data_IF_000186194515
#
_entry.id   IF_000186194515
#
_cell.length_a   1.000
_cell.length_b   1.000
_cell.length_c   1.000
_cell.angle_alpha   90.00
_cell.angle_beta   90.00
_cell.angle_gamma   90.00
#
_symmetry.space_group_name_H-M   'P 1'
#
loop_
_entity.id
_entity.type
_entity.pdbx_description
1 polymer ?
#
# COMPACT_ATOMS: atom_id res chain seq x y z
N UNK A 1 -12.62 8.76 20.53
CA UNK A 1 -11.79 9.39 20.06
C UNK A 1 -11.38 9.34 18.60
N UNK A 2 -11.24 10.69 17.61
CA UNK A 2 -11.38 10.07 16.40
C UNK A 2 -10.08 9.26 16.11
N UNK A 3 -10.00 8.04 15.90
CA UNK A 3 -8.63 7.38 15.47
C UNK A 3 -7.83 8.48 14.86
N UNK A 4 -6.23 8.12 15.17
CA UNK A 4 -5.31 8.80 14.89
C UNK A 4 -5.64 8.46 13.20
N UNK A 5 -5.67 9.58 12.54
CA UNK A 5 -5.90 9.10 11.08
C UNK A 5 -4.17 9.53 10.87
N UNK A 6 -3.54 8.17 10.89
CA UNK A 6 -2.18 8.46 10.29
C UNK A 6 -2.76 8.30 8.29
N UNK A 7 -1.53 9.19 7.78
CA UNK A 7 -1.32 9.42 6.56
C UNK A 7 -0.81 8.62 5.92
N UNK A 8 -1.35 8.17 4.97
CA UNK A 8 -0.94 6.81 4.29
C UNK A 8 0.59 7.56 3.56
N UNK A 9 0.37 8.52 2.76
CA UNK A 9 1.23 9.26 2.14
C UNK A 9 2.47 9.30 2.53
N UNK A 10 2.68 9.57 4.11
CA UNK A 10 3.67 9.40 4.84
C UNK A 10 4.59 8.42 4.91
N UNK A 11 4.38 7.46 4.36
CA UNK A 11 4.77 5.93 4.15
C UNK A 11 5.15 5.10 2.75
N UNK A 12 4.92 6.41 1.95
CA UNK A 12 4.81 6.08 0.39
C UNK A 12 6.30 6.79 0.11
N UNK A 13 6.90 5.99 -0.88
CA UNK A 13 7.82 7.27 -1.68
C UNK A 13 7.50 8.26 -2.49
N UNK A 14 7.86 9.07 -2.86
CA UNK A 14 7.52 10.32 -3.36
C UNK A 14 7.04 9.67 -5.07
N UNK A 15 7.57 8.89 -5.94
CA UNK A 15 7.31 8.16 -7.46
C UNK A 15 6.02 6.91 -7.14
N UNK A 16 5.85 6.70 -5.44
CA UNK A 16 4.48 6.16 -5.78
C UNK A 16 3.37 6.70 -5.43
N UNK A 17 3.56 7.95 -4.54
CA UNK A 17 2.36 8.82 -4.60
C UNK A 17 2.13 9.44 -5.64
N UNK A 18 2.99 9.78 -6.43
CA UNK A 18 2.98 10.39 -7.43
C UNK A 18 2.22 9.67 -8.95
N UNK A 19 2.31 8.29 -8.80
CA UNK A 19 1.64 7.40 -9.81
C UNK A 19 0.24 7.13 -8.80
N UNK A 20 0.16 7.04 -7.77
CA UNK A 20 -1.41 7.23 -7.26
C UNK A 20 -2.27 8.46 -7.54
N UNK A 21 -1.54 9.31 -7.58
CA UNK A 21 -2.20 10.82 -8.22
C UNK A 21 -2.65 10.70 -9.51
N UNK A 22 -1.88 10.26 -10.43
CA UNK A 22 -2.02 9.93 -11.79
C UNK A 22 -3.16 9.56 -12.05
N UNK A 23 -2.81 8.44 -11.56
CA UNK A 23 -3.79 6.97 -11.78
C UNK A 23 -5.04 7.61 -11.42
N UNK A 24 -5.22 7.86 -10.48
CA UNK A 24 -6.89 8.66 -9.56
C UNK A 24 -7.37 9.74 -10.66
N UNK A 25 -6.60 10.67 -10.78
CA UNK A 25 -7.20 11.87 -11.49
C UNK A 25 -7.53 11.40 -13.19
N UNK A 26 -6.87 10.64 -13.78
CA UNK A 26 -6.69 9.77 -15.14
C UNK A 26 -8.36 9.10 -15.04
N UNK A 27 -8.53 8.45 -13.73
CA UNK A 27 -9.58 7.62 -13.78
C UNK A 27 -10.83 8.21 -13.18
N UNK A 28 -10.79 9.49 -12.80
CA UNK A 28 -11.29 10.46 -12.42
C UNK A 28 -12.31 9.86 -10.91
N UNK A 29 -11.18 9.86 -9.99
CA UNK A 29 -11.29 8.53 -8.93
C UNK A 29 -10.74 9.19 -7.61
N UNK A 30 -10.82 9.52 -6.56
CA UNK A 30 -10.63 9.81 -5.33
C UNK A 30 -9.67 8.80 -5.15
N UNK A 31 -8.54 9.08 -4.47
CA UNK A 31 -7.35 8.00 -3.86
C UNK A 31 -8.43 7.29 -2.74
N UNK A 32 -8.88 7.91 -1.96
CA UNK A 32 -9.44 7.10 -0.89
C UNK A 32 -10.88 6.45 -1.69
N UNK A 33 -11.11 6.72 -2.20
CA UNK A 33 -12.70 6.09 -2.98
C UNK A 33 -11.57 4.73 -3.54
N UNK A 34 -10.54 4.97 -4.01
CA UNK A 34 -10.07 3.53 -4.81
C UNK A 34 -9.27 2.72 -3.89
N UNK A 35 -9.33 3.39 -2.61
CA UNK A 35 -8.08 2.41 -1.61
C UNK A 35 -9.45 1.47 -0.73
N UNK A 36 -10.72 2.15 -0.78
CA UNK A 36 -11.95 1.61 0.13
C UNK A 36 -12.28 0.48 -1.03
N UNK A 37 -12.50 1.08 -2.26
CA UNK A 37 -13.13 -0.53 -3.24
C UNK A 37 -11.83 -1.30 -3.17
N UNK A 38 -10.47 -1.52 -2.92
CA UNK A 38 -9.34 -2.23 -3.08
C UNK A 38 -9.54 -3.25 -1.72
N UNK A 39 -9.88 -2.65 -0.73
CA UNK A 39 -10.36 -3.16 0.73
C UNK A 39 -11.35 -4.17 0.40
N UNK A 40 -12.69 -3.16 -0.35
CA UNK A 40 -13.86 -4.46 -0.41
C UNK A 40 -13.42 -5.80 -0.84
N UNK A 41 -12.65 -5.41 -1.68
CA UNK A 41 -12.41 -6.22 -2.65
C UNK A 41 -11.40 -7.71 -2.52
N UNK A 42 -10.49 -6.99 -1.44
CA UNK A 42 -9.48 -8.17 -0.58
C UNK A 42 -10.23 -8.97 0.62
N UNK A 43 -11.29 -8.12 0.61
CA UNK A 43 -11.80 -8.90 2.01
C UNK A 43 -13.08 -9.60 1.41
N UNK A 44 -14.01 -9.24 -0.14
CA UNK A 44 -14.68 -10.54 -0.41
C UNK A 44 -13.93 -11.29 -0.85
N UNK A 45 -12.76 -11.36 -1.86
CA UNK A 45 -11.80 -12.36 -1.92
C UNK A 45 -10.22 -12.02 -1.81
N UNK A 46 -10.00 -13.02 -0.18
CA UNK A 46 -9.05 -13.15 0.81
C UNK A 46 -8.00 -13.47 -0.31
N UNK A 47 -6.42 -12.75 -0.45
CA UNK A 47 -5.33 -13.08 -0.91
C UNK A 47 -4.68 -14.23 -0.99
N UNK A 48 -5.21 -15.08 0.64
CA UNK A 48 -4.61 -16.04 1.11
C UNK A 48 -5.59 -17.56 1.00
N UNK A 49 -6.85 -17.27 0.76
CA UNK A 49 -7.79 -18.51 0.00
C UNK A 49 -7.72 -18.43 -1.45
N UNK A 50 -6.99 -18.19 -1.83
CA UNK A 50 -7.11 -18.59 -3.19
C UNK A 50 -7.63 -17.18 -4.49
N UNK A 51 -7.62 -16.04 -3.40
CA UNK A 51 -8.42 -14.92 -4.18
C UNK A 51 -7.85 -14.43 -5.57
N UNK A 52 -7.74 -13.14 -6.20
CA UNK A 52 -7.28 -12.70 -7.38
C UNK A 52 -5.83 -13.15 -7.03
N UNK A 53 -5.64 -13.55 -8.72
CA UNK A 53 -3.87 -13.90 -8.73
C UNK A 53 -2.80 -12.72 -8.65
N UNK A 54 -3.56 -11.58 -9.34
CA UNK A 54 -2.79 -10.17 -9.32
C UNK A 54 -2.54 -9.69 -7.85
N UNK A 55 -3.13 -9.93 -6.40
CA UNK A 55 -3.45 -9.86 -5.17
C UNK A 55 -2.09 -10.39 -4.80
N UNK A 56 -2.14 -11.83 -5.05
CA UNK A 56 -0.43 -11.96 -4.50
C UNK A 56 0.59 -12.30 -5.18
N UNK A 57 0.60 -11.49 -6.77
CA UNK A 57 2.17 -10.37 -6.57
C UNK A 57 2.24 -9.08 -6.28
N UNK A 58 1.45 -8.49 -5.84
CA UNK A 58 1.67 -7.61 -5.24
C UNK A 58 1.60 -7.74 -3.93
N UNK A 59 1.13 -8.28 -3.34
CA UNK A 59 2.02 -8.91 -1.63
C UNK A 59 3.23 -9.18 -1.84
N UNK A 60 3.59 -10.24 -2.96
CA UNK A 60 4.87 -10.56 -2.84
C UNK A 60 6.09 -9.71 -3.17
N UNK A 61 5.54 -8.51 -4.26
CA UNK A 61 6.50 -7.48 -3.67
C UNK A 61 6.54 -6.25 -2.69
N UNK A 62 4.97 -6.36 -1.89
CA UNK A 62 5.07 -5.25 -0.54
C UNK A 62 6.34 -6.25 0.19
N UNK A 63 6.05 -7.26 0.51
CA UNK A 63 7.29 -7.87 0.81
C UNK A 63 8.38 -7.58 0.80
N UNK A 64 8.81 -7.46 -0.35
CA UNK A 64 10.50 -7.20 -0.99
C UNK A 64 10.70 -5.65 -0.44
N UNK A 65 10.20 -4.89 -0.64
CA UNK A 65 9.53 -3.35 -0.02
C UNK A 65 9.58 -3.36 1.56
N UNK A 66 9.35 -4.20 2.01
CA UNK A 66 9.17 -4.21 3.71
C UNK A 66 10.80 -4.85 4.22
N UNK A 67 11.14 -5.31 3.66
CA UNK A 67 12.37 -6.06 3.74
C UNK A 67 13.55 -4.75 3.23
N UNK A 68 13.49 -4.17 2.86
CA UNK A 68 14.31 -3.15 1.92
C UNK A 68 13.97 -1.82 3.18
N UNK A 69 12.55 -1.77 3.55
CA UNK A 69 12.65 -0.64 4.68
C UNK A 69 13.54 -1.18 6.26
N UNK A 70 13.12 -2.09 6.46
CA UNK A 70 13.74 -2.38 7.70
C UNK A 70 14.88 -2.99 7.46
N UNK A 71 16.02 -3.51 6.46
CA UNK A 71 17.16 -3.25 5.96
C UNK A 71 17.73 -1.85 6.58
N UNK A 72 17.21 -0.79 6.06
CA UNK A 72 17.68 0.22 6.08
C UNK A 72 17.49 0.82 7.23
N UNK A 73 16.13 0.67 8.44
CA UNK A 73 16.11 1.13 9.62
C UNK A 73 16.52 0.70 10.52
N UNK A 74 17.09 -0.57 10.36
CA UNK A 74 18.03 -1.72 11.41
C UNK A 74 19.54 -0.91 11.42
N UNK A 75 20.34 -0.30 10.80
CA UNK A 75 21.34 0.51 10.91
C UNK A 75 21.76 1.47 11.75
N UNK A 76 20.90 1.80 12.74
CA UNK A 76 21.69 3.00 13.76
C UNK A 76 21.72 2.33 15.07
N UNK A 77 22.69 1.09 15.73
CA UNK A 77 22.77 0.44 16.40
C UNK A 77 23.23 0.21 16.91
N UNK A 78 24.79 0.54 16.65
CA UNK A 78 26.16 0.29 17.42
C UNK A 78 27.23 1.17 17.25
N UNK A 79 27.53 1.66 17.97
CA UNK A 79 28.23 2.24 18.91
C UNK A 79 28.52 3.00 20.08
#
# INVERSE_FOLDING_TARGET
MPEERRAIHAYLTVESHDVWHTVAEEEGISLSGFLEAMAEDMSAHPPHEGGHPRWNEIIRSARKIDAVRRRRGGGSGSK
#
